data_IF_758848453381
#
_entry.id   IF_758848453381
#
_cell.length_a   1.000
_cell.length_b   1.000
_cell.length_c   1.000
_cell.angle_alpha   90.00
_cell.angle_beta   90.00
_cell.angle_gamma   90.00
#
_symmetry.space_group_name_H-M   'P 1'
#
loop_
_entity.id
_entity.type
_entity.pdbx_description
1 polymer ?
#
# COMPACT_ATOMS: atom_id res chain seq x y z
N UNK A 1 -5.87 22.98 2.68
CA UNK A 1 -4.51 21.72 2.84
C UNK A 1 -3.54 22.94 3.02
N UNK A 2 -2.66 23.09 3.85
CA UNK A 2 -1.95 24.21 3.90
C UNK A 2 -0.74 23.49 3.48
N UNK A 3 0.27 23.83 2.40
CA UNK A 3 1.32 23.39 1.85
C UNK A 3 2.14 24.03 2.71
N UNK A 4 2.62 22.31 3.15
CA UNK A 4 4.01 22.69 3.90
C UNK A 4 5.10 23.23 3.34
N UNK A 5 5.81 23.79 4.02
CA UNK A 5 7.44 24.57 3.45
C UNK A 5 7.67 24.23 1.79
N UNK A 6 7.16 25.19 1.14
CA UNK A 6 7.43 24.88 -0.59
C UNK A 6 8.82 24.67 -0.68
N UNK A 7 9.70 23.83 -0.75
CA UNK A 7 11.06 23.31 -0.93
C UNK A 7 10.92 23.81 -3.14
N UNK A 8 12.01 24.64 -2.70
CA UNK A 8 12.83 24.74 -4.76
C UNK A 8 13.54 23.92 -4.65
N UNK A 9 13.38 24.32 -6.42
CA UNK A 9 14.59 23.18 -6.59
C UNK A 9 15.97 23.91 -6.81
N UNK A 10 16.27 25.46 -6.23
CA UNK A 10 17.47 26.14 -5.72
C UNK A 10 17.90 25.25 -4.67
N UNK A 11 16.77 25.55 -3.59
CA UNK A 11 17.59 25.03 -2.09
C UNK A 11 17.40 23.24 -2.13
N UNK A 12 17.49 22.39 -3.14
CA UNK A 12 17.40 21.29 -3.30
C UNK A 12 19.37 21.54 -4.07
N UNK A 13 19.46 21.88 -4.98
CA UNK A 13 20.61 21.67 -5.89
C UNK A 13 21.16 22.43 -4.64
N UNK A 14 21.58 23.33 -4.03
CA UNK A 14 22.47 24.09 -2.94
C UNK A 14 22.46 23.03 -2.28
N UNK A 15 21.92 22.34 -1.31
CA UNK A 15 21.87 21.13 -0.47
C UNK A 15 22.92 19.92 -0.95
N UNK A 16 22.29 19.35 -2.53
CA UNK A 16 23.14 18.71 -3.18
C UNK A 16 24.83 18.98 -3.56
N UNK A 17 25.32 20.48 -3.63
CA UNK A 17 26.52 20.67 -4.29
C UNK A 17 27.49 21.43 -2.82
N UNK A 18 26.87 21.89 -2.09
CA UNK A 18 27.38 21.80 -0.56
C UNK A 18 27.74 20.84 -0.02
N UNK A 19 29.22 20.69 0.19
CA UNK A 19 29.91 19.38 0.83
C UNK A 19 29.74 20.09 2.19
N UNK A 20 29.26 19.26 3.22
CA UNK A 20 29.83 18.83 4.44
C UNK A 20 30.54 18.43 5.18
N UNK A 21 30.85 17.42 4.81
CA UNK A 21 32.19 16.93 5.61
C UNK A 21 33.57 16.84 4.35
N UNK A 22 34.44 18.12 4.69
CA UNK A 22 35.35 18.59 3.86
C UNK A 22 36.67 17.28 3.76
N UNK A 23 36.77 16.68 4.51
CA UNK A 23 38.24 15.69 4.59
C UNK A 23 37.90 14.20 5.39
N UNK A 24 38.62 13.15 4.51
CA UNK A 24 38.74 12.14 5.26
C UNK A 24 39.67 11.57 5.91
N UNK A 25 40.02 12.19 6.70
CA UNK A 25 41.44 12.28 7.71
C UNK A 25 41.44 10.90 8.55
N UNK A 26 40.12 10.46 8.82
CA UNK A 26 39.63 9.05 9.52
C UNK A 26 38.99 8.26 9.74
N UNK A 27 38.33 7.21 10.34
CA UNK A 27 37.59 6.41 10.09
C UNK A 27 35.75 6.98 10.58
N UNK A 28 36.20 7.81 11.10
CA UNK A 28 34.80 8.82 11.81
C UNK A 28 34.70 9.46 10.42
N UNK A 29 35.48 10.31 10.36
CA UNK A 29 34.63 11.43 8.70
C UNK A 29 34.54 10.57 7.58
N UNK A 30 35.19 9.21 7.03
CA UNK A 30 34.74 8.40 6.16
C UNK A 30 33.59 7.96 6.15
N UNK A 31 33.12 7.39 7.37
CA UNK A 31 31.78 7.45 7.95
C UNK A 31 30.55 8.46 7.50
N UNK A 32 30.91 9.76 8.50
CA UNK A 32 29.92 10.92 7.77
C UNK A 32 30.09 11.04 7.32
N UNK A 33 30.84 10.94 5.79
CA UNK A 33 30.82 11.46 4.41
C UNK A 33 30.27 10.37 3.46
N UNK A 34 30.13 9.31 4.13
CA UNK A 34 29.36 8.03 3.48
C UNK A 34 27.50 8.30 3.69
N UNK A 35 27.46 8.47 4.92
CA UNK A 35 26.14 9.48 5.16
C UNK A 35 25.30 10.64 4.67
N UNK A 36 26.39 11.17 4.35
CA UNK A 36 26.19 12.79 3.46
C UNK A 36 25.70 12.15 2.34
N UNK A 37 26.63 11.27 1.33
CA UNK A 37 26.61 11.06 0.07
C UNK A 37 25.33 10.31 -0.09
N UNK A 38 24.72 9.30 0.59
CA UNK A 38 23.46 8.17 0.88
C UNK A 38 22.77 8.97 0.66
N UNK A 39 22.64 10.11 1.69
CA UNK A 39 21.61 11.03 1.59
C UNK A 39 20.95 11.75 0.23
N UNK A 40 22.07 12.42 -0.23
CA UNK A 40 21.88 13.22 -1.24
C UNK A 40 21.74 11.79 -2.65
N UNK A 41 22.28 10.83 -2.44
CA UNK A 41 21.73 10.10 -3.43
C UNK A 41 20.20 9.85 -3.31
N UNK A 42 19.95 9.68 -2.12
CA UNK A 42 18.54 9.33 -1.78
C UNK A 42 17.57 10.65 -2.27
N UNK A 43 17.94 11.65 -2.19
CA UNK A 43 17.65 13.23 -2.73
C UNK A 43 17.06 12.70 -4.11
N UNK A 44 18.22 12.40 -5.20
CA UNK A 44 18.27 12.44 -6.50
C UNK A 44 17.31 11.44 -6.84
N UNK A 45 16.83 10.31 -6.47
CA UNK A 45 16.08 8.84 -6.37
C UNK A 45 14.95 9.99 -6.25
N UNK A 46 14.78 10.32 -5.44
CA UNK A 46 13.02 11.16 -4.90
C UNK A 46 13.04 12.08 -6.20
N UNK A 47 13.74 12.59 -6.51
CA UNK A 47 13.56 13.97 -7.87
C UNK A 47 13.62 13.03 -9.09
N UNK A 48 14.04 11.71 -9.28
CA UNK A 48 13.77 10.61 -10.36
C UNK A 48 12.56 10.36 -10.57
N UNK A 49 12.12 9.65 -9.11
CA UNK A 49 10.82 9.45 -9.28
C UNK A 49 9.53 10.34 -9.36
N UNK A 50 9.88 11.89 -8.79
CA UNK A 50 9.00 13.04 -9.15
C UNK A 50 8.88 13.07 -10.91
N UNK A 51 10.12 13.56 -11.56
CA UNK A 51 9.93 13.20 -12.81
C UNK A 51 9.33 12.13 -14.15
N UNK A 52 9.69 10.91 -13.32
CA UNK A 52 8.77 9.91 -13.89
C UNK A 52 7.44 9.71 -13.69
N UNK A 53 7.15 10.35 -12.22
CA UNK A 53 5.62 10.65 -12.36
C UNK A 53 4.84 11.85 -13.17
N UNK A 54 5.50 12.38 -13.47
CA UNK A 54 4.99 13.54 -14.53
C UNK A 54 5.25 13.45 -15.98
N UNK A 55 6.42 12.05 -16.45
CA UNK A 55 6.46 12.04 -17.73
C UNK A 55 6.81 10.76 -18.43
N UNK A 56 6.25 9.88 -17.74
CA UNK A 56 5.95 8.72 -18.09
C UNK A 56 5.37 8.15 -19.03
N UNK A 57 5.38 7.15 -19.98
CA UNK A 57 4.24 7.14 -20.93
C UNK A 57 3.10 6.50 -20.68
N UNK A 58 2.07 7.07 -20.82
CA UNK A 58 0.78 6.91 -20.70
C UNK A 58 0.26 7.43 -19.84
N UNK A 59 0.85 8.63 -18.91
CA UNK A 59 -0.12 9.59 -18.22
C UNK A 59 -0.71 10.61 -18.29
N UNK A 60 -1.00 10.84 -19.47
CA UNK A 60 -1.83 11.48 -20.58
C UNK A 60 -3.49 10.33 -20.32
N UNK A 61 -3.56 9.09 -20.07
CA UNK A 61 -4.17 7.91 -20.52
C UNK A 61 -5.02 7.89 -18.58
N UNK A 62 -4.45 8.74 -17.82
CA UNK A 62 -4.42 8.09 -16.33
C UNK A 62 -5.96 8.43 -15.98
N UNK A 63 -6.83 7.84 -15.63
CA UNK A 63 -7.79 7.82 -14.39
C UNK A 63 -7.72 9.30 -14.05
N UNK A 64 -8.99 9.66 -13.04
CA UNK A 64 -8.86 10.73 -12.42
C UNK A 64 -8.36 10.16 -11.12
N UNK A 65 -8.54 9.21 -10.48
CA UNK A 65 -7.89 8.48 -9.57
C UNK A 65 -6.36 8.61 -9.19
N UNK A 66 -6.36 7.76 -10.61
CA UNK A 66 -4.51 7.76 -11.10
C UNK A 66 -3.80 9.15 -10.88
N UNK A 67 -4.59 10.04 -11.34
CA UNK A 67 -3.85 11.45 -11.55
C UNK A 67 -3.57 11.96 -9.64
N UNK A 68 -4.69 11.50 -8.92
CA UNK A 68 -4.77 12.24 -7.54
C UNK A 68 -3.88 11.39 -6.86
N UNK A 69 -3.77 9.73 -7.26
CA UNK A 69 -2.48 9.14 -6.27
C UNK A 69 -1.09 10.10 -7.01
N UNK A 70 -0.76 10.35 -8.72
CA UNK A 70 0.13 10.78 -8.80
C UNK A 70 0.60 12.13 -7.95
N UNK A 71 -0.30 12.94 -7.74
CA UNK A 71 -0.34 14.57 -7.33
C UNK A 71 0.64 13.87 -5.61
N UNK A 72 -0.56 12.89 -4.91
CA UNK A 72 -0.01 12.69 -3.59
C UNK A 72 1.77 11.92 -3.59
N UNK A 73 1.56 11.28 -4.71
CA UNK A 73 3.03 10.40 -4.80
C UNK A 73 4.15 11.80 -4.46
N UNK A 74 3.87 12.73 -5.35
CA UNK A 74 5.07 14.02 -5.79
C UNK A 74 5.04 14.66 -4.11
N UNK A 75 4.17 15.08 -3.62
CA UNK A 75 3.87 15.20 -1.99
C UNK A 75 4.37 14.50 -0.83
N UNK A 76 4.41 13.33 -0.77
CA UNK A 76 4.81 12.68 -0.32
C UNK A 76 6.23 12.62 -0.55
N UNK A 77 7.06 12.65 -1.54
CA UNK A 77 8.36 12.45 -2.14
C UNK A 77 8.50 13.98 -1.76
N UNK A 78 8.43 15.38 -2.22
CA UNK A 78 8.67 16.39 -1.61
C UNK A 78 8.46 16.51 -0.06
N UNK A 79 7.97 15.80 0.60
CA UNK A 79 7.99 15.68 2.27
C UNK A 79 9.47 15.04 2.43
N UNK A 80 9.92 13.72 1.99
CA UNK A 80 10.87 13.26 2.36
C UNK A 80 12.15 13.99 1.92
N UNK A 81 12.12 14.65 0.97
CA UNK A 81 13.09 15.39 0.07
C UNK A 81 13.60 16.65 1.61
N UNK A 82 12.45 17.22 2.10
CA UNK A 82 12.54 18.07 3.07
C UNK A 82 12.99 17.73 4.30
N UNK A 83 12.77 16.30 4.97
CA UNK A 83 13.36 15.98 6.01
C UNK A 83 14.73 15.06 5.66
N UNK A 84 15.03 14.67 4.94
CA UNK A 84 16.69 14.67 4.12
C UNK A 84 17.58 15.74 3.83
N UNK A 85 16.95 16.89 3.72
CA UNK A 85 18.08 18.04 3.30
C UNK A 85 18.14 18.36 4.85
N UNK A 86 16.95 18.64 5.91
CA UNK A 86 17.27 18.65 7.47
C UNK A 86 18.26 17.88 7.94
N UNK A 87 18.71 16.79 7.39
CA UNK A 87 19.84 16.02 7.92
C UNK A 87 21.11 16.25 7.14
N UNK A 88 20.88 17.07 6.34
CA UNK A 88 22.38 17.61 5.85
C UNK A 88 22.64 18.92 6.50
N UNK A 89 23.73 18.89 7.66
CA UNK A 89 24.33 19.50 8.46
C UNK A 89 25.09 19.04 8.90
N UNK A 90 26.72 19.74 9.40
CA UNK A 90 27.63 19.05 9.92
C UNK A 90 27.18 18.16 11.16
N UNK A 91 26.36 19.29 11.80
CA UNK A 91 26.09 18.58 13.27
C UNK A 91 25.09 17.22 13.30
N UNK A 92 24.31 17.39 12.52
CA UNK A 92 23.31 16.22 11.82
C UNK A 92 24.32 14.90 11.64
N UNK A 93 25.37 15.16 11.25
CA UNK A 93 26.13 13.69 10.16
C UNK A 93 26.92 13.47 11.15
N UNK A 94 27.66 13.98 11.94
CA UNK A 94 28.71 13.91 13.13
C UNK A 94 27.77 13.12 14.12
N UNK A 95 25.99 13.66 14.51
CA UNK A 95 25.51 12.77 15.96
C UNK A 95 25.47 12.09 15.09
N UNK A 96 24.69 11.40 14.17
CA UNK A 96 24.48 10.06 14.25
C UNK A 96 25.49 8.84 13.75
N UNK A 97 26.65 9.87 13.32
CA UNK A 97 27.70 8.37 13.19
C UNK A 97 28.52 8.30 14.25
N UNK A 98 28.53 9.16 15.50
CA UNK A 98 28.57 9.46 17.12
C UNK A 98 28.12 8.39 17.55
N UNK A 99 26.57 8.54 17.56
CA UNK A 99 25.52 7.16 18.15
C UNK A 99 25.92 5.79 17.52
N UNK A 100 26.20 6.14 16.10
CA UNK A 100 27.08 4.19 15.49
C UNK A 100 28.42 3.56 16.26
N UNK A 101 28.96 5.33 16.30
CA UNK A 101 30.17 4.24 17.11
C UNK A 101 29.89 4.09 18.95
N UNK A 102 29.20 4.81 19.35
CA UNK A 102 28.67 3.85 20.64
C UNK A 102 28.05 2.91 20.70
N UNK A 103 27.25 2.31 19.57
CA UNK A 103 26.24 1.33 19.66
C UNK A 103 27.30 0.17 19.99
N UNK A 104 28.31 -0.40 19.55
CA UNK A 104 29.49 -1.53 20.15
C UNK A 104 29.23 -2.42 19.24
N UNK A 105 28.03 -1.86 17.59
CA UNK A 105 28.07 -2.96 16.59
C UNK A 105 29.12 -2.94 15.75
N UNK A 106 29.86 -4.20 15.63
CA UNK A 106 30.97 -4.62 14.27
C UNK A 106 30.28 -3.36 12.93
N UNK A 107 31.57 -2.98 12.49
CA UNK A 107 32.01 -1.92 11.42
C UNK A 107 31.67 -2.58 10.40
N UNK A 108 31.33 -3.85 10.20
CA UNK A 108 31.03 -4.29 8.87
C UNK A 108 29.48 -4.29 8.95
N UNK A 109 28.86 -3.77 9.84
CA UNK A 109 27.38 -3.50 10.05
C UNK A 109 26.80 -2.12 10.00
N UNK A 110 27.75 -1.42 10.33
CA UNK A 110 27.44 0.08 10.94
C UNK A 110 26.98 0.76 8.94
N UNK A 111 25.49 0.25 8.50
CA UNK A 111 25.37 1.35 8.03
C UNK A 111 24.93 2.57 7.63
N UNK A 112 25.32 3.63 7.65
CA UNK A 112 25.25 5.09 8.34
C UNK A 112 24.36 5.90 7.88
N UNK A 113 23.40 5.04 6.63
CA UNK A 113 22.39 6.05 6.42
C UNK A 113 21.49 4.73 5.84
N UNK A 114 20.03 4.15 5.92
CA UNK A 114 19.29 3.52 4.96
C UNK A 114 18.14 4.09 4.84
N UNK A 115 18.06 4.24 3.33
CA UNK A 115 16.86 4.84 3.17
C UNK A 115 15.27 4.15 3.00
N UNK A 116 14.48 4.84 3.15
CA UNK A 116 13.22 4.14 3.26
C UNK A 116 12.39 3.38 2.05
N UNK A 117 13.08 2.27 1.91
CA UNK A 117 12.76 1.46 0.52
C UNK A 117 11.68 1.32 0.05
N UNK A 118 10.45 1.13 1.43
CA UNK A 118 9.40 0.58 1.21
C UNK A 118 8.81 1.74 0.62
N UNK A 119 8.69 3.30 1.23
CA UNK A 119 8.33 4.99 0.62
C UNK A 119 8.72 4.98 -0.76
N UNK A 120 9.89 4.73 -0.93
CA UNK A 120 10.39 4.70 -1.73
C UNK A 120 9.32 3.76 -3.28
N UNK A 121 9.54 2.41 -2.87
CA UNK A 121 8.82 1.47 -3.21
C UNK A 121 7.00 2.23 -3.63
N UNK A 122 6.51 2.15 -2.52
CA UNK A 122 5.07 3.27 -2.62
C UNK A 122 4.83 4.46 -3.21
N UNK A 123 5.77 5.35 -3.71
CA UNK A 123 5.97 6.11 -4.25
C UNK A 123 6.02 6.43 -5.85
N UNK A 124 6.62 5.41 -6.34
CA UNK A 124 6.83 4.67 -7.39
C UNK A 124 6.07 4.64 -8.49
N UNK A 125 6.42 5.54 -9.93
CA UNK A 125 5.34 5.60 -10.91
C UNK A 125 4.62 4.07 -11.10
N UNK A 126 5.90 3.16 -11.51
CA UNK A 126 5.06 1.56 -11.47
C UNK A 126 4.31 1.18 -10.42
N UNK A 127 5.00 1.14 -9.04
CA UNK A 127 4.01 0.73 -8.21
C UNK A 127 2.92 1.51 -7.38
N UNK A 128 2.79 2.64 -7.63
CA UNK A 128 1.41 3.45 -7.16
C UNK A 128 0.78 3.78 -8.09
N UNK A 129 1.25 3.72 -9.46
CA UNK A 129 -0.11 4.21 -10.41
C UNK A 129 0.03 3.00 -11.36
N UNK A 130 0.88 2.85 -12.21
CA UNK A 130 0.85 1.45 -13.06
C UNK A 130 -0.01 -0.06 -12.53
N UNK A 131 0.36 -0.07 -11.29
CA UNK A 131 0.19 -1.64 -11.00
C UNK A 131 -0.86 -1.39 -9.69
N UNK A 132 -0.51 -0.68 -8.90
CA UNK A 132 -1.27 -0.53 -7.00
C UNK A 132 -1.65 -1.99 -7.00
N UNK A 133 -1.10 -2.61 -6.37
CA UNK A 133 -0.67 -3.73 -6.18
C UNK A 133 -0.32 -4.00 -4.90
N UNK A 134 0.87 -4.16 -4.15
CA UNK A 134 1.07 -3.54 -3.01
C UNK A 134 0.78 -4.23 -1.52
N UNK A 135 -0.81 -3.91 -1.41
CA UNK A 135 -1.29 -4.22 -0.62
C UNK A 135 -1.71 -5.63 -0.99
N UNK A 136 -1.62 -6.33 -1.80
CA UNK A 136 -1.89 -8.18 -1.97
C UNK A 136 -0.89 -8.41 -1.17
N UNK A 137 -1.47 -9.85 -0.46
CA UNK A 137 -0.47 -10.59 0.00
C UNK A 137 0.32 -11.55 -0.97
N UNK A 138 1.57 -11.80 -0.09
CA UNK A 138 2.39 -12.91 -0.81
C UNK A 138 3.28 -11.98 -1.97
N UNK A 139 3.21 -10.43 -2.01
CA UNK A 139 3.98 -9.76 -2.69
C UNK A 139 5.56 -9.52 -2.00
N UNK A 140 6.50 -10.60 -2.91
CA UNK A 140 8.04 -10.56 -1.85
C UNK A 140 9.03 -9.01 -1.81
N UNK A 141 9.40 -9.00 -0.79
CA UNK A 141 10.56 -7.74 -0.98
C UNK A 141 10.84 -7.40 -2.89
N UNK A 142 11.63 -8.72 -2.70
CA UNK A 142 12.31 -8.29 -4.25
C UNK A 142 11.33 -8.26 -5.39
N UNK A 143 10.11 -8.76 -5.40
CA UNK A 143 8.99 -7.77 -6.26
C UNK A 143 8.48 -6.95 -5.67
N UNK A 144 8.26 -6.86 -4.91
CA UNK A 144 8.19 -5.35 -4.92
C UNK A 144 8.94 -4.02 -5.68
N UNK A 145 10.55 -4.61 -5.25
CA UNK A 145 11.63 -3.92 -5.68
C UNK A 145 11.56 -3.93 -7.44
N UNK A 146 11.26 -5.13 -7.83
CA UNK A 146 10.93 -5.23 -8.78
C UNK A 146 9.76 -4.43 -9.60
N UNK A 147 9.06 -4.36 -9.40
CA UNK A 147 7.45 -3.38 -9.62
C UNK A 147 7.81 -2.29 -9.21
N UNK A 148 8.32 -1.71 -8.51
CA UNK A 148 9.04 0.08 -8.49
C UNK A 148 9.84 0.40 -9.00
N UNK A 149 10.22 -0.69 -10.13
CA UNK A 149 11.32 -0.59 -11.12
C UNK A 149 10.92 -0.60 -12.23
N UNK A 150 9.57 -1.01 -12.89
CA UNK A 150 9.00 -1.23 -13.61
C UNK A 150 9.81 -2.57 -14.46
N UNK A 151 10.25 -3.03 -13.89
CA UNK A 151 11.09 -4.75 -14.22
C UNK A 151 10.33 -5.70 -14.11
N UNK A 152 9.48 -5.99 -13.34
CA UNK A 152 8.65 -7.08 -13.05
C UNK A 152 7.74 -7.25 -14.03
N UNK A 153 7.77 -8.40 -14.53
CA UNK A 153 6.40 -8.90 -15.62
C UNK A 153 5.55 -9.31 -14.84
N UNK A 154 4.51 -8.86 -14.59
CA UNK A 154 2.86 -9.25 -13.79
C UNK A 154 2.63 -10.72 -14.19
N UNK A 155 2.65 -11.13 -15.55
CA UNK A 155 2.80 -12.65 -15.48
C UNK A 155 2.90 -13.52 -14.38
N UNK A 156 4.14 -12.73 -13.73
CA UNK A 156 4.86 -13.79 -12.84
C UNK A 156 4.55 -13.65 -11.72
N UNK A 157 3.19 -12.54 -11.51
CA UNK A 157 2.98 -12.80 -9.61
C UNK A 157 1.41 -13.99 -10.06
N UNK A 158 1.13 -14.48 -11.52
CA UNK A 158 0.34 -15.81 -11.21
C UNK A 158 1.12 -16.97 -10.74
N UNK A 159 2.18 -17.06 -10.64
CA UNK A 159 2.74 -18.37 -9.51
C UNK A 159 2.55 -18.61 -8.64
N UNK A 160 2.23 -17.22 -7.73
CA UNK A 160 1.45 -17.07 -6.13
C UNK A 160 -0.24 -17.46 -6.45
N UNK A 161 -0.75 -18.12 -7.11
CA UNK A 161 -1.67 -18.46 -7.13
C UNK A 161 -2.10 -19.88 -6.42
N UNK A 162 -1.31 -21.09 -6.53
CA UNK A 162 -1.63 -22.08 -6.18
C UNK A 162 -1.61 -21.82 -3.77
N UNK A 163 -0.80 -21.73 -3.77
CA UNK A 163 -0.38 -21.14 -2.37
C UNK A 163 -1.97 -20.47 -2.07
N UNK A 164 -2.21 -18.95 -2.80
CA UNK A 164 -3.40 -18.34 -2.38
C UNK A 164 -4.18 -19.55 -2.48
N UNK A 165 -4.83 -19.89 -3.31
CA UNK A 165 -6.09 -20.93 -3.23
C UNK A 165 -5.78 -21.69 -2.35
N UNK A 166 -4.93 -22.20 -1.65
CA UNK A 166 -4.72 -22.96 -1.03
C UNK A 166 -5.13 -22.29 0.78
N UNK A 167 -4.90 -20.67 0.75
CA UNK A 167 -5.25 -20.17 1.65
C UNK A 167 -7.14 -19.60 1.99
N UNK A 168 -7.21 -19.67 0.56
CA UNK A 168 -9.05 -19.41 0.17
C UNK A 168 -9.79 -20.74 0.99
N UNK A 169 -8.87 -21.91 0.57
CA UNK A 169 -9.60 -23.53 0.78
C UNK A 169 -9.53 -23.52 2.38
N UNK A 170 -8.45 -22.94 2.91
CA UNK A 170 -8.18 -23.19 4.41
C UNK A 170 -8.28 -22.12 5.55
N UNK A 171 -8.84 -21.10 4.84
CA UNK A 171 -8.99 -20.19 5.76
C UNK A 171 -10.46 -19.35 5.00
N UNK A 172 -10.70 -19.04 4.01
CA UNK A 172 -11.97 -18.02 4.00
C UNK A 172 -13.14 -19.06 3.71
N UNK A 173 -13.26 -20.55 3.38
CA UNK A 173 -14.27 -21.20 2.72
C UNK A 173 -14.67 -21.38 4.03
N UNK A 174 -13.98 -22.56 5.29
CA UNK A 174 -14.43 -22.44 6.20
C UNK A 174 -14.49 -21.52 7.04
N UNK A 175 -14.33 -19.93 6.94
CA UNK A 175 -14.67 -18.75 8.27
C UNK A 175 -15.97 -18.61 7.11
N UNK A 176 -16.73 -18.53 5.64
CA UNK A 176 -17.94 -18.13 5.19
C UNK A 176 -19.03 -19.39 5.57
N UNK A 177 -18.76 -20.95 6.05
CA UNK A 177 -19.40 -21.85 6.67
C UNK A 177 -19.73 -21.31 8.48
N UNK A 178 -18.55 -20.95 8.53
CA UNK A 178 -19.16 -20.63 10.44
C UNK A 178 -20.24 -19.42 10.82
N UNK A 179 -20.09 -18.46 9.48
CA UNK A 179 -20.78 -17.44 10.13
C UNK A 179 -22.49 -17.43 8.62
N UNK A 180 -23.53 -17.20 9.25
CA UNK A 180 -24.57 -17.23 9.00
C UNK A 180 -24.54 -16.51 7.65
N UNK A 181 -24.38 -15.08 8.31
CA UNK A 181 -24.01 -14.01 7.38
C UNK A 181 -23.51 -14.09 5.97
N UNK A 182 -22.40 -14.83 5.91
CA UNK A 182 -21.36 -15.19 4.79
C UNK A 182 -21.87 -16.52 4.35
N UNK A 183 -22.48 -17.56 4.66
CA UNK A 183 -22.69 -19.06 4.32
C UNK A 183 -23.27 -19.39 3.34
N UNK A 184 -23.92 -18.26 2.23
CA UNK A 184 -24.10 -18.51 0.62
C UNK A 184 -23.34 -17.93 -0.02
N UNK A 185 -21.93 -17.17 0.34
CA UNK A 185 -20.90 -17.54 -0.90
C UNK A 185 -19.93 -18.42 -0.71
N UNK A 186 -20.16 -18.94 -0.24
CA UNK A 186 -19.29 -20.52 -0.27
C UNK A 186 -19.49 -21.30 -1.42
N UNK A 187 -20.48 -21.88 -2.03
CA UNK A 187 -21.00 -22.09 -3.64
C UNK A 187 -20.20 -21.33 -4.48
N UNK A 188 -20.59 -19.76 -4.27
CA UNK A 188 -19.78 -19.10 -5.54
C UNK A 188 -18.31 -19.22 -5.44
N UNK A 189 -17.56 -19.68 -4.55
CA UNK A 189 -15.90 -19.26 -4.50
C UNK A 189 -16.21 -20.75 -5.11
N UNK A 190 -16.88 -21.88 -4.69
CA UNK A 190 -16.69 -23.40 -4.86
C UNK A 190 -16.37 -23.55 -6.25
N UNK A 191 -17.83 -23.25 -7.22
CA UNK A 191 -17.48 -22.60 -8.82
C UNK A 191 -16.75 -21.50 -8.91
N UNK A 192 -16.37 -21.39 -8.68
CA UNK A 192 -15.04 -20.04 -9.26
C UNK A 192 -13.68 -20.70 -9.57
N UNK A 193 -13.29 -22.28 -8.13
CA UNK A 193 -12.25 -22.94 -7.72
C UNK A 193 -12.22 -23.73 -9.27
N UNK A 194 -14.07 -24.46 -9.64
CA UNK A 194 -14.04 -25.01 -10.76
C UNK A 194 -13.24 -24.47 -11.85
N UNK A 195 -14.23 -23.37 -12.25
CA UNK A 195 -13.74 -22.42 -13.34
C UNK A 195 -12.12 -22.29 -13.43
N UNK A 196 -11.25 -21.98 -12.56
CA UNK A 196 -9.79 -22.08 -12.53
C UNK A 196 -9.39 -23.48 -12.49
N UNK A 197 -9.72 -24.76 -12.48
CA UNK A 197 -9.21 -25.67 -12.92
C UNK A 197 -9.50 -26.76 -14.54
N UNK A 198 -10.87 -25.71 -15.00
CA UNK A 198 -11.10 -25.62 -16.06
C UNK A 198 -10.43 -24.52 -16.58
N UNK A 199 -9.52 -23.77 -16.31
CA UNK A 199 -9.27 -22.70 -17.35
C UNK A 199 -9.83 -21.68 -17.67
N UNK A 200 -11.06 -21.27 -17.05
CA UNK A 200 -12.07 -20.34 -17.13
C UNK A 200 -11.61 -19.12 -16.54
N UNK A 201 -10.91 -18.63 -17.07
CA UNK A 201 -10.44 -17.43 -16.12
C UNK A 201 -11.26 -16.15 -15.90
N UNK A 202 -11.64 -15.53 -16.94
CA UNK A 202 -12.87 -14.57 -16.93
C UNK A 202 -14.00 -15.20 -16.13
N UNK A 203 -14.88 -16.34 -15.85
CA UNK A 203 -15.64 -16.81 -15.10
C UNK A 203 -15.50 -16.71 -14.17
N UNK A 204 -14.14 -17.50 -13.58
CA UNK A 204 -13.50 -17.32 -12.46
C UNK A 204 -13.19 -15.65 -11.50
N UNK A 205 -12.76 -14.71 -12.12
CA UNK A 205 -12.74 -13.76 -11.93
C UNK A 205 -14.12 -12.80 -11.91
N UNK A 206 -15.07 -13.10 -12.50
CA UNK A 206 -16.37 -12.41 -12.49
C UNK A 206 -17.13 -12.93 -11.08
N UNK A 207 -16.82 -14.35 -10.67
CA UNK A 207 -17.85 -15.01 -9.68
C UNK A 207 -16.86 -14.20 -8.01
N UNK A 208 -15.39 -14.04 -8.63
CA UNK A 208 -14.62 -14.25 -7.02
C UNK A 208 -15.29 -12.56 -7.21
N UNK A 209 -15.38 -11.52 -7.59
CA UNK A 209 -15.66 -10.17 -7.93
C UNK A 209 -17.42 -10.03 -6.76
N UNK A 210 -18.12 -10.81 -8.07
CA UNK A 210 -19.90 -10.58 -7.04
C UNK A 210 -19.58 -10.75 -5.63
N UNK A 211 -18.52 -12.44 -5.68
CA UNK A 211 -18.21 -12.40 -4.29
C UNK A 211 -17.97 -11.30 -3.31
N UNK A 212 -17.06 -11.06 -3.41
CA UNK A 212 -16.51 -9.72 -2.41
C UNK A 212 -17.36 -8.32 -2.47
N UNK A 213 -17.95 -7.95 -3.44
CA UNK A 213 -19.33 -7.27 -3.74
C UNK A 213 -20.19 -7.46 -2.78
N UNK A 214 -20.99 -8.94 -2.64
CA UNK A 214 -21.88 -9.43 -1.73
C UNK A 214 -21.09 -9.67 -0.41
N UNK A 215 -20.64 -10.07 -0.27
CA UNK A 215 -19.42 -9.98 1.22
C UNK A 215 -19.04 -8.81 1.71
N UNK A 216 -18.68 -7.47 1.07
CA UNK A 216 -18.79 -6.28 1.62
C UNK A 216 -20.12 -5.52 2.07
N UNK A 217 -20.85 -5.89 1.20
CA UNK A 217 -22.70 -5.56 1.32
C UNK A 217 -23.11 -5.91 2.52
N UNK A 218 -22.89 -7.40 2.74
CA UNK A 218 -23.60 -7.68 3.93
C UNK A 218 -22.53 -7.28 5.51
N UNK A 219 -21.30 -7.21 5.24
CA UNK A 219 -20.48 -5.96 6.61
C UNK A 219 -21.36 -5.07 6.52
N UNK A 220 -21.42 -4.35 5.50
CA UNK A 220 -22.16 -2.59 5.55
C UNK A 220 -22.98 -2.87 6.31
N UNK A 221 -24.18 -3.68 5.78
CA UNK A 221 -25.59 -4.03 6.43
C UNK A 221 -25.27 -4.05 8.13
N UNK A 222 -24.66 -5.17 8.53
CA UNK A 222 -23.84 -5.50 9.55
C UNK A 222 -23.39 -4.22 10.38
N UNK A 223 -21.89 -3.81 10.30
CA UNK A 223 -21.80 -2.30 10.38
C UNK A 223 -23.10 -1.55 11.03
N UNK A 224 -23.87 -1.09 9.86
CA UNK A 224 -24.61 -0.22 10.32
C UNK A 224 -25.44 -0.36 10.98
N UNK A 225 -25.61 -1.18 11.70
CA UNK A 225 -27.00 -2.25 12.77
C UNK A 225 -25.70 -1.48 13.94
N UNK A 226 -24.31 -2.39 13.96
CA UNK A 226 -23.53 -1.65 14.99
C UNK A 226 -22.99 -0.28 15.11
N UNK A 227 -23.40 0.39 14.25
CA UNK A 227 -22.92 1.51 14.06
C UNK A 227 -23.91 2.61 14.68
N UNK A 228 -24.96 2.13 14.40
CA UNK A 228 -26.35 2.99 14.90
C UNK A 228 -26.58 4.19 13.90
N UNK A 229 -26.32 3.44 12.84
CA UNK A 229 -26.45 4.54 11.11
C UNK A 229 -28.29 4.54 11.26
N UNK A 230 -28.70 5.66 11.68
CA UNK A 230 -30.09 5.53 11.64
C UNK A 230 -30.86 6.05 9.76
N UNK A 231 -31.39 5.34 9.64
CA UNK A 231 -31.56 5.34 7.75
C UNK A 231 -30.88 4.92 6.89
N UNK A 232 -29.53 4.17 7.13
CA UNK A 232 -29.00 3.33 6.42
C UNK A 232 -30.03 2.26 5.85
N UNK A 233 -29.51 2.14 4.30
CA UNK A 233 -30.01 1.30 3.28
C UNK A 233 -29.14 0.90 2.42
N UNK A 234 -28.55 -0.21 2.25
CA UNK A 234 -27.61 -0.69 0.94
C UNK A 234 -27.88 -0.40 -0.64
N UNK A 235 -29.38 -0.13 -0.63
CA UNK A 235 -30.12 -0.07 -2.00
C UNK A 235 -29.98 1.34 -2.42
N UNK A 236 -29.73 2.39 -1.49
CA UNK A 236 -29.30 3.66 -1.69
C UNK A 236 -28.13 3.86 -2.54
N UNK A 237 -27.16 2.63 -1.92
CA UNK A 237 -25.69 2.87 -2.62
C UNK A 237 -25.53 2.15 -3.85
N UNK A 238 -25.69 2.24 -4.78
CA UNK A 238 -25.52 1.63 -6.82
C UNK A 238 -24.08 1.34 -6.45
N UNK A 239 -23.24 1.09 -6.40
CA UNK A 239 -22.30 0.75 -6.56
C UNK A 239 -21.12 0.50 -5.19
N UNK A 240 -19.96 -0.12 -5.24
CA UNK A 240 -19.52 -0.60 -3.92
C UNK A 240 -18.30 1.03 -3.56
N UNK A 241 -18.49 1.74 -4.40
CA UNK A 241 -17.22 2.79 -4.02
C UNK A 241 -18.25 3.60 -3.54
N UNK A 242 -19.57 4.09 -3.70
CA UNK A 242 -20.64 5.11 -2.99
C UNK A 242 -21.01 4.40 -1.69
N UNK A 243 -20.90 3.06 -1.73
CA UNK A 243 -21.22 2.12 -0.30
C UNK A 243 -20.06 2.54 0.92
N UNK A 244 -19.29 2.68 0.27
CA UNK A 244 -17.81 2.74 1.05
C UNK A 244 -17.94 3.90 1.19
N UNK A 245 -17.91 5.53 0.47
CA UNK A 245 -17.11 6.17 0.37
C UNK A 245 -17.99 7.34 1.01
N UNK A 246 -19.52 7.14 1.06
CA UNK A 246 -20.78 8.26 1.15
C UNK A 246 -21.19 8.13 2.91
N UNK A 247 -20.78 6.77 3.23
CA UNK A 247 -21.43 6.22 4.61
C UNK A 247 -20.59 7.03 5.50
N UNK A 248 -21.08 7.39 6.70
CA UNK A 248 -19.92 7.84 7.89
C UNK A 248 -19.59 6.95 8.75
N UNK A 249 -18.94 5.96 8.61
CA UNK A 249 -18.44 4.75 9.02
C UNK A 249 -17.63 5.30 10.24
N UNK A 250 -17.69 4.58 11.44
CA UNK A 250 -17.17 4.58 12.68
C UNK A 250 -15.37 4.27 12.25
N UNK A 251 -14.74 4.46 13.08
CA UNK A 251 -13.49 4.53 12.78
C UNK A 251 -12.90 3.05 14.29
N UNK A 252 -13.57 2.36 13.52
CA UNK A 252 -13.30 1.10 14.88
C UNK A 252 -12.65 -0.18 14.16
N UNK A 253 -11.78 -0.05 13.27
CA UNK A 253 -10.72 -1.24 12.78
C UNK A 253 -9.72 -0.87 13.16
N UNK A 254 -9.03 -1.05 14.16
CA UNK A 254 -7.60 -1.57 14.16
C UNK A 254 -6.58 -2.18 13.59
N UNK A 255 -5.20 -0.96 12.77
CA UNK A 255 -4.39 -1.63 11.78
C UNK A 255 -2.94 -0.81 12.12
N UNK A 256 -2.12 -1.88 11.67
CA UNK A 256 -0.66 -1.52 11.69
C UNK A 256 -0.60 -0.42 10.79
N UNK A 257 0.68 0.54 11.13
CA UNK A 257 0.67 1.81 10.15
C UNK A 257 1.51 1.04 8.98
N UNK A 258 1.85 0.55 8.87
CA UNK A 258 2.57 -0.11 7.63
C UNK A 258 2.09 -0.55 6.76
N UNK A 259 1.00 -1.68 7.31
CA UNK A 259 -0.22 -1.69 6.45
C UNK A 259 -1.22 -1.17 6.07
N UNK A 260 -1.52 -0.08 6.96
CA UNK A 260 -1.96 1.42 6.51
C UNK A 260 -1.80 1.87 5.08
N UNK A 261 0.00 2.31 5.48
CA UNK A 261 0.58 3.05 4.32
C UNK A 261 0.40 1.93 3.26
N UNK A 262 0.15 1.03 3.00
CA UNK A 262 0.78 -0.28 1.94
C UNK A 262 -0.93 0.16 1.39
N UNK A 263 -2.12 0.14 2.32
CA UNK A 263 -3.14 0.23 1.37
C UNK A 263 -4.32 1.63 1.05
N UNK A 264 -3.00 2.90 1.82
CA UNK A 264 -4.02 3.81 1.33
C UNK A 264 -2.97 5.14 0.33
N UNK A 265 -1.58 4.48 0.32
CA UNK A 265 -0.58 5.05 -0.06
C UNK A 265 -0.22 6.77 0.59
N UNK A 266 -0.97 6.48 1.83
CA UNK A 266 -0.43 8.11 2.73
C UNK A 266 0.80 7.68 3.24
N UNK A 267 1.25 8.02 3.59
CA UNK A 267 3.04 8.33 5.08
C UNK A 267 1.88 8.71 6.18
N UNK A 268 2.18 7.48 7.13
CA UNK A 268 1.55 8.30 8.71
C UNK A 268 2.62 7.93 9.56
N UNK A 269 4.11 7.61 9.37
CA UNK A 269 4.80 7.61 10.12
C UNK A 269 6.12 8.61 9.96
N UNK A 270 6.07 9.74 10.73
CA UNK A 270 7.48 10.78 10.63
C UNK A 270 8.56 9.77 11.70
N UNK A 271 9.53 9.26 10.53
CA UNK A 271 10.40 8.24 11.09
C UNK A 271 11.81 9.09 11.59
N UNK A 272 11.81 8.94 13.03
CA UNK A 272 13.00 9.28 13.21
C UNK A 272 14.34 9.35 12.84
N UNK A 273 14.63 9.95 11.13
CA UNK A 273 16.08 9.59 10.80
C UNK A 273 17.17 10.22 11.28
N UNK A 274 17.13 10.63 12.37
CA UNK A 274 18.36 10.92 13.31
C UNK A 274 19.00 9.57 14.32
N UNK A 275 17.89 8.91 14.64
CA UNK A 275 17.70 7.94 15.62
C UNK A 275 17.16 6.71 14.99
N UNK A 276 17.66 5.72 13.72
CA UNK A 276 17.83 4.48 13.51
C UNK A 276 17.20 3.38 14.35
N UNK A 277 17.62 4.03 15.75
CA UNK A 277 17.05 2.81 16.53
C UNK A 277 15.69 3.23 17.76
N UNK A 278 15.39 4.02 17.51
CA UNK A 278 14.01 4.22 18.41
C UNK A 278 13.20 4.11 17.85
N UNK A 279 12.28 3.00 18.08
CA UNK A 279 10.60 2.39 17.37
C UNK A 279 9.82 2.94 18.71
N UNK A 280 9.47 4.09 17.60
CA UNK A 280 7.95 4.80 18.48
C UNK A 280 7.19 3.78 18.81
N UNK A 281 6.37 3.17 19.87
CA UNK A 281 5.91 1.86 20.59
C UNK A 281 4.33 1.90 20.18
N UNK A 282 3.77 3.11 19.02
CA UNK A 282 2.64 3.22 19.09
C UNK A 282 1.79 2.96 17.56
N UNK A 283 2.92 1.48 17.21
CA UNK A 283 2.16 1.04 15.75
C UNK A 283 0.99 1.29 14.92
N UNK A 284 0.01 1.44 15.99
CA UNK A 284 -1.58 1.77 15.40
C UNK A 284 -2.33 2.33 15.41
N UNK A 285 -3.27 2.27 14.34
CA UNK A 285 -4.40 3.10 13.70
C UNK A 285 -5.31 2.82 14.05
N UNK A 286 -6.54 3.46 14.46
CA UNK A 286 -7.74 3.14 14.08
C UNK A 286 -8.88 4.03 13.19
N UNK A 287 -9.34 3.00 11.78
CA UNK A 287 -9.64 3.18 10.68
C UNK A 287 -10.91 3.00 10.48
N UNK A 288 -11.95 2.98 9.48
CA UNK A 288 -13.38 2.91 8.90
C UNK A 288 -12.77 1.85 7.49
N UNK A 289 -13.92 0.92 7.58
CA UNK A 289 -14.33 0.19 6.64
C UNK A 289 -13.99 1.04 5.39
N UNK A 290 -14.34 2.04 4.98
CA UNK A 290 -13.65 3.04 4.05
C UNK A 290 -12.66 2.55 3.67
N UNK A 291 -11.70 2.72 4.63
CA UNK A 291 -10.06 3.40 4.76
C UNK A 291 -9.48 1.94 4.66
N UNK A 292 -10.51 0.87 5.49
CA UNK A 292 -9.29 -0.31 5.24
C UNK A 292 -9.77 -1.05 4.05
N UNK A 293 -10.52 -0.49 3.17
CA UNK A 293 -11.05 -1.61 2.13
C UNK A 293 -10.95 -0.52 0.32
N UNK A 294 -10.09 0.68 0.71
CA UNK A 294 -9.70 1.71 -0.15
C UNK A 294 -9.63 0.76 -1.79
N UNK A 295 -8.22 -0.12 -0.86
CA UNK A 295 -7.69 -0.94 -2.76
C UNK A 295 -8.99 -1.47 -3.22
N UNK A 296 -10.22 -1.86 -3.04
CA UNK A 296 -10.85 -2.50 -4.04
C UNK A 296 -11.96 -1.23 -4.41
N UNK A 297 -11.73 -0.20 -4.52
CA UNK A 297 -12.75 1.29 -5.04
C UNK A 297 -11.72 1.17 -6.69
N UNK A 298 -10.51 0.83 -6.90
CA UNK A 298 -9.60 1.09 -7.86
C UNK A 298 -9.83 0.10 -9.13
N UNK A 299 -9.57 -1.33 -8.66
CA UNK A 299 -9.77 -2.41 -8.69
C UNK A 299 -11.53 -3.29 -9.36
N UNK A 300 -12.49 -2.04 -8.45
CA UNK A 300 -13.85 -3.13 -8.71
C UNK A 300 -14.95 -2.01 -9.83
N UNK A 301 -13.84 -0.67 -9.99
CA UNK A 301 -14.74 0.79 -10.34
C UNK A 301 -14.06 0.56 -12.05
N UNK A 302 -12.36 0.69 -12.32
CA UNK A 302 -12.15 1.05 -13.54
C UNK A 302 -11.76 -0.59 -14.53
N UNK A 303 -11.45 -1.95 -13.78
CA UNK A 303 -11.72 -3.12 -14.01
C UNK A 303 -13.18 -3.23 -14.57
N UNK A 304 -14.05 -2.95 -13.82
CA UNK A 304 -15.62 -3.50 -14.09
C UNK A 304 -16.29 -3.07 -15.47
N UNK A 305 -16.28 -1.52 -15.52
CA UNK A 305 -16.61 -0.92 -16.67
C UNK A 305 -15.86 -1.14 -17.92
N UNK A 306 -14.13 -1.40 -17.92
CA UNK A 306 -14.11 -2.25 -18.88
C UNK A 306 -14.50 -3.94 -18.92
N UNK A 307 -14.69 -4.26 -18.38
CA UNK A 307 -15.39 -5.99 -17.60
C UNK A 307 -16.46 -5.87 -19.16
N UNK A 308 -17.63 -4.53 -18.32
CA UNK A 308 -18.76 -4.62 -18.96
C UNK A 308 -19.14 -4.31 -20.75
N UNK A 309 -18.27 -3.18 -20.98
CA UNK A 309 -17.73 -3.37 -22.53
C UNK A 309 -16.79 -4.19 -23.34
N UNK A 310 -16.84 -5.05 -22.68
CA UNK A 310 -15.74 -6.24 -23.15
C UNK A 310 -14.32 -5.72 -23.98
N UNK A 311 -13.83 -4.52 -23.37
CA UNK A 311 -12.53 -4.52 -23.40
C UNK A 311 -11.04 -4.78 -22.97
N UNK A 312 -11.79 -5.40 -21.79
CA UNK A 312 -10.80 -5.50 -20.90
C UNK A 312 -9.89 -7.14 -21.56
N UNK A 313 -8.71 -6.71 -22.01
CA UNK A 313 -7.85 -7.74 -22.85
C UNK A 313 -7.55 -8.83 -21.22
N UNK A 314 -6.51 -8.24 -20.69
CA UNK A 314 -6.27 -8.79 -19.29
C UNK A 314 -6.93 -9.78 -18.80
N UNK A 315 -8.22 -9.49 -18.62
CA UNK A 315 -8.96 -10.32 -17.95
C UNK A 315 -9.31 -11.12 -17.79
N UNK A 316 -8.44 -12.26 -18.47
CA UNK A 316 -7.95 -13.87 -18.82
C UNK A 316 -6.94 -13.92 -18.39
N UNK A 317 -6.48 -13.34 -17.65
CA UNK A 317 -4.60 -13.46 -17.45
C UNK A 317 -4.69 -14.00 -15.66
N UNK A 318 -3.60 -14.80 -15.43
CA UNK A 318 -3.49 -15.53 -14.00
C UNK A 318 -3.14 -13.89 -13.10
N UNK A 319 -2.16 -13.48 -13.44
CA UNK A 319 -2.44 -12.74 -12.61
C UNK A 319 -3.29 -11.59 -12.52
N UNK A 320 -4.47 -11.49 -13.03
CA UNK A 320 -5.93 -10.58 -12.35
C UNK A 320 -6.52 -11.73 -11.66
N UNK A 321 -6.64 -12.54 -11.38
CA UNK A 321 -7.06 -13.95 -10.61
C UNK A 321 -5.86 -13.97 -9.20
N UNK A 322 -4.97 -13.80 -9.17
CA UNK A 322 -4.06 -13.92 -7.75
C UNK A 322 -4.68 -12.44 -7.31
N UNK A 323 -4.74 -11.45 -7.95
CA UNK A 323 -5.01 -9.65 -7.12
C UNK A 323 -6.68 -10.19 -6.70
N UNK A 324 -8.01 -10.55 -7.73
CA UNK A 324 -8.85 -11.05 -7.41
C UNK A 324 -9.00 -12.00 -6.25
N UNK A 325 -8.50 -13.24 -6.02
CA UNK A 325 -8.27 -13.81 -4.61
C UNK A 325 -7.31 -13.07 -3.78
N UNK A 326 -6.28 -12.51 -3.80
CA UNK A 326 -5.63 -11.36 -2.82
C UNK A 326 -6.60 -10.52 -2.33
N UNK A 327 -7.46 -10.12 -2.75
CA UNK A 327 -8.70 -9.13 -2.59
C UNK A 327 -10.25 -9.70 -1.44
N UNK A 328 -10.50 -11.08 -2.01
CA UNK A 328 -10.75 -11.62 -1.73
C UNK A 328 -10.90 -11.96 -0.34
N UNK A 329 -9.58 -12.82 0.12
CA UNK A 329 -8.49 -12.89 1.67
C UNK A 329 -8.56 -11.78 2.32
N UNK A 330 -8.40 -10.50 1.68
CA UNK A 330 -8.35 -9.11 2.54
C UNK A 330 -9.70 -8.70 3.03
N UNK A 331 -11.05 -8.80 2.31
CA UNK A 331 -11.73 -8.76 2.33
C UNK A 331 -12.24 -10.04 3.58
N UNK A 332 -12.13 -10.72 3.47
CA UNK A 332 -12.26 -12.02 4.85
C UNK A 332 -11.49 -11.80 5.86
N UNK A 333 -10.58 -11.15 6.08
CA UNK A 333 -9.70 -10.43 6.92
C UNK A 333 -10.94 -9.57 8.28
N UNK A 334 -10.97 -8.40 6.89
CA UNK A 334 -12.14 -7.73 7.18
C UNK A 334 -13.15 -8.34 8.01
N UNK A 335 -13.97 -8.43 7.49
CA UNK A 335 -15.28 -9.63 7.87
C UNK A 335 -14.72 -9.72 9.24
N UNK A 336 -13.72 -10.89 9.30
CA UNK A 336 -13.68 -11.71 10.38
C UNK A 336 -13.18 -10.76 11.66
N UNK A 337 -12.25 -9.67 11.37
CA UNK A 337 -12.30 -8.17 12.49
C UNK A 337 -13.91 -8.27 12.94
N UNK A 338 -14.27 -7.58 11.93
CA UNK A 338 -15.97 -6.74 12.52
C UNK A 338 -16.37 -8.09 13.11
N UNK A 339 -16.88 -9.60 12.84
CA UNK A 339 -17.43 -10.63 13.71
C UNK A 339 -16.87 -10.46 15.28
N UNK A 340 -15.53 -10.81 15.13
CA UNK A 340 -14.76 -11.03 16.23
C UNK A 340 -14.99 -9.76 17.26
N UNK A 341 -14.80 -8.51 16.75
CA UNK A 341 -15.32 -7.30 17.64
C UNK A 341 -16.55 -7.11 18.17
N UNK A 342 -17.41 -7.14 17.15
CA UNK A 342 -19.23 -7.27 17.43
C UNK A 342 -19.46 -8.24 18.01
N UNK A 343 -19.67 -9.44 18.21
CA UNK A 343 -20.32 -10.73 18.52
C UNK A 343 -19.45 -10.97 20.18
N UNK A 344 -18.62 -10.27 20.39
CA UNK A 344 -17.92 -10.25 21.51
C UNK A 344 -18.78 -9.46 22.65
N UNK A 345 -19.58 -8.02 22.07
CA UNK A 345 -19.93 -7.21 23.13
C UNK A 345 -21.61 -7.34 22.95
N UNK A 346 -21.93 -8.93 22.71
CA UNK A 346 -23.32 -9.05 23.00
C UNK A 346 -23.56 -10.29 24.26
N UNK A 347 -22.78 -9.91 24.94
CA UNK A 347 -22.93 -10.74 26.36
C UNK A 347 -23.14 -9.69 27.75
#
# INVERSE_FOLDING_TARGET
>A
MKFSKTITIAQILEKLETEYVLSVEDDFQALCRMRELKIKETINLCMNQIVELAEAPGIENLTTRQKYKAENCVENLTIYISELMGLLTLDKLIEACDEIQKSNLPVMRTIPFEPDIIFLIQNSFHSAIAANILWAPKITVTQAIGIGRGDLDLDDLGKHLPDLLNDVKLKVIPFLKSTDRYSGFENSIDEALKCYDMNLYRACNLLIMTTIEGMVRQLATFLAENHDLKNFSEEKYTSLNSLLRNVSWKKDYKIDLTRLELITDQRYRARNMVHDFQIIDDEYAMVDINTRLDFLKGRFKDDRDLILHCSYQDYNKKWNLFLNFSALCEVQQTCSYYEKRYHTNRI
#
